data_IF_161373687345
#
_entry.id   IF_161373687345
#
_cell.length_a   1.000
_cell.length_b   1.000
_cell.length_c   1.000
_cell.angle_alpha   90.00
_cell.angle_beta   90.00
_cell.angle_gamma   90.00
#
_symmetry.space_group_name_H-M   'P 1'
#
loop_
_entity.id
_entity.type
_entity.pdbx_description
1 polymer ?
#
# COMPACT_ATOMS: atom_id res chain seq x y z
N UNK A 1 5.12 -23.06 -13.69
CA UNK A 1 4.13 -21.79 -12.71
C UNK A 1 3.31 -22.65 -11.39
N UNK A 2 3.77 -22.37 -10.46
CA UNK A 2 2.69 -22.89 -9.40
C UNK A 2 1.42 -22.04 -9.15
N UNK A 3 0.28 -23.06 -8.88
CA UNK A 3 -0.96 -22.86 -9.45
C UNK A 3 -1.24 -21.71 -8.19
N UNK A 4 -0.07 -21.29 -7.20
CA UNK A 4 -0.46 -20.33 -5.95
C UNK A 4 0.00 -19.01 -6.77
N UNK A 5 1.16 -19.39 -7.72
CA UNK A 5 1.54 -17.94 -8.50
C UNK A 5 0.33 -17.46 -9.03
N UNK A 6 -0.19 -18.24 -10.29
CA UNK A 6 -1.21 -18.21 -11.36
C UNK A 6 -2.15 -17.28 -10.57
N UNK A 7 -2.98 -17.40 -9.66
CA UNK A 7 -4.08 -17.33 -8.85
C UNK A 7 -3.29 -15.85 -8.53
N UNK A 8 -2.50 -15.79 -7.72
CA UNK A 8 -2.18 -14.14 -7.02
C UNK A 8 -1.50 -12.98 -8.45
N UNK A 9 -1.16 -13.64 -9.63
CA UNK A 9 -1.02 -12.60 -10.79
C UNK A 9 -2.26 -12.45 -11.25
N UNK A 10 -3.03 -13.53 -11.04
CA UNK A 10 -4.89 -12.86 -11.56
C UNK A 10 -5.43 -11.93 -10.80
N UNK A 11 -5.26 -12.19 -9.43
CA UNK A 11 -5.84 -11.17 -8.51
C UNK A 11 -5.56 -9.59 -8.97
N UNK A 12 -3.55 -9.97 -8.80
CA UNK A 12 -2.55 -8.70 -9.23
C UNK A 12 -3.47 -7.67 -10.45
N UNK A 13 -4.29 -8.77 -11.50
CA UNK A 13 -4.66 -8.16 -12.83
C UNK A 13 -6.12 -7.60 -12.52
N UNK A 14 -6.67 -8.23 -11.70
CA UNK A 14 -8.09 -8.08 -11.49
C UNK A 14 -8.02 -6.53 -10.73
N UNK A 15 -7.19 -6.57 -9.94
CA UNK A 15 -7.18 -5.10 -8.68
C UNK A 15 -6.49 -4.14 -9.79
N UNK A 16 -5.89 -4.27 -10.52
CA UNK A 16 -5.22 -3.31 -11.51
C UNK A 16 -6.28 -2.87 -12.36
N UNK A 17 -7.26 -3.89 -12.84
CA UNK A 17 -8.21 -3.27 -14.08
C UNK A 17 -9.52 -2.39 -13.08
N UNK A 18 -10.28 -3.20 -11.71
CA UNK A 18 -10.86 -2.11 -11.11
C UNK A 18 -9.98 -0.80 -10.19
N UNK A 19 -9.12 -1.06 -10.36
CA UNK A 19 -8.30 0.21 -10.05
C UNK A 19 -8.39 1.20 -11.42
N UNK A 20 -8.32 1.02 -12.26
CA UNK A 20 -8.15 2.20 -13.32
C UNK A 20 -9.87 2.59 -13.95
N UNK A 21 -10.45 1.28 -13.84
CA UNK A 21 -11.63 1.36 -13.85
C UNK A 21 -12.30 2.71 -12.44
N UNK A 22 -12.00 2.41 -11.48
CA UNK A 22 -12.31 3.45 -10.09
C UNK A 22 -11.86 4.75 -10.61
N UNK A 23 -10.45 5.18 -10.81
CA UNK A 23 -10.06 6.45 -11.60
C UNK A 23 -11.27 7.10 -12.56
N UNK A 24 -11.54 5.97 -13.56
CA UNK A 24 -11.75 6.46 -14.67
C UNK A 24 -13.26 7.04 -14.25
N UNK A 25 -14.17 6.45 -13.30
CA UNK A 25 -15.49 6.94 -12.82
C UNK A 25 -15.58 8.20 -11.84
N UNK A 26 -14.27 8.60 -11.17
CA UNK A 26 -13.72 9.82 -10.30
C UNK A 26 -13.41 10.63 -11.61
N UNK A 27 -13.01 10.54 -12.74
CA UNK A 27 -12.63 11.68 -13.35
C UNK A 27 -13.94 11.71 -13.91
N UNK A 28 -15.30 10.72 -14.60
CA UNK A 28 -16.20 11.22 -14.83
C UNK A 28 -16.72 12.50 -14.01
N UNK A 29 -17.00 12.08 -13.00
CA UNK A 29 -17.31 13.08 -11.87
C UNK A 29 -17.27 14.12 -12.19
N UNK A 30 -16.36 14.53 -12.00
CA UNK A 30 -15.87 16.14 -12.11
C UNK A 30 -16.00 17.14 -10.94
N UNK A 31 -16.52 16.26 -9.63
CA UNK A 31 -16.06 17.08 -8.71
C UNK A 31 -15.20 16.93 -8.37
N UNK A 32 -13.72 16.50 -8.77
CA UNK A 32 -11.95 16.35 -8.02
C UNK A 32 -12.34 15.15 -8.36
N UNK A 33 -10.89 14.75 -8.08
CA UNK A 33 -10.43 13.61 -8.47
C UNK A 33 -8.87 13.36 -6.92
N UNK A 34 -8.43 11.68 -7.43
CA UNK A 34 -7.03 11.61 -6.43
C UNK A 34 -5.79 12.56 -7.19
N UNK A 35 -5.14 13.00 -5.92
CA UNK A 35 -3.70 13.91 -6.34
C UNK A 35 -2.58 13.23 -7.03
N UNK A 36 -2.96 12.12 -7.34
CA UNK A 36 -2.36 11.81 -8.39
C UNK A 36 -2.64 11.73 -10.03
N UNK A 37 -4.25 12.08 -9.96
CA UNK A 37 -4.92 12.13 -11.26
C UNK A 37 -5.34 13.48 -11.18
N UNK A 38 -5.12 14.08 -10.59
CA UNK A 38 -4.63 15.92 -10.70
C UNK A 38 -3.28 16.16 -11.14
N UNK A 39 -2.66 15.68 -10.65
CA UNK A 39 -1.40 15.97 -11.42
C UNK A 39 -1.28 15.38 -13.07
N UNK A 40 -1.81 13.95 -13.28
CA UNK A 40 -1.91 13.55 -14.88
C UNK A 40 -2.82 14.34 -15.79
N UNK A 41 -3.84 14.93 -14.96
CA UNK A 41 -4.92 15.89 -15.90
C UNK A 41 -3.84 17.07 -15.47
N UNK A 42 -3.38 17.72 -14.99
CA UNK A 42 -2.40 19.35 -14.81
C UNK A 42 -1.34 19.19 -15.87
N UNK A 43 -0.90 17.86 -16.57
CA UNK A 43 0.29 17.23 -17.28
C UNK A 43 -0.40 17.32 -18.92
N UNK A 44 -1.97 16.82 -19.07
CA UNK A 44 -2.65 16.62 -19.52
C UNK A 44 -3.00 17.85 -20.25
N UNK A 45 -3.79 18.94 -19.67
CA UNK A 45 -3.99 20.54 -19.64
C UNK A 45 -2.77 21.12 -20.88
N UNK A 46 -2.03 20.76 -19.94
CA UNK A 46 -0.40 21.48 -21.13
C UNK A 46 -0.19 20.89 -21.98
N UNK A 47 0.05 19.53 -22.27
CA UNK A 47 0.86 18.59 -23.50
C UNK A 47 -0.49 18.17 -24.38
N UNK A 48 -1.64 18.09 -23.62
CA UNK A 48 -2.36 17.48 -24.51
C UNK A 48 -2.66 16.00 -25.19
N UNK A 49 -1.51 15.11 -24.23
CA UNK A 49 -1.57 14.09 -23.93
C UNK A 49 -2.32 13.20 -23.52
N UNK A 50 -3.35 11.96 -23.66
CA UNK A 50 -4.35 11.30 -22.80
C UNK A 50 -3.64 10.93 -21.46
N UNK A 51 -4.81 10.95 -20.46
CA UNK A 51 -4.58 10.72 -19.35
C UNK A 51 -4.18 9.55 -18.82
N UNK A 52 -4.34 8.40 -19.62
CA UNK A 52 -3.77 6.95 -19.02
C UNK A 52 -2.17 6.89 -19.61
N UNK A 53 -1.83 7.28 -20.44
CA UNK A 53 -0.49 7.54 -20.78
C UNK A 53 0.10 8.12 -20.37
N UNK A 54 0.20 9.02 -19.86
CA UNK A 54 0.35 9.63 -18.87
C UNK A 54 0.71 9.65 -16.73
N UNK A 55 -0.36 8.78 -16.90
CA UNK A 55 -0.52 7.78 -15.92
C UNK A 55 1.04 7.04 -16.03
N UNK A 56 0.77 6.36 -17.00
CA UNK A 56 1.72 5.21 -16.90
C UNK A 56 3.78 5.84 -16.88
N UNK A 57 4.12 7.09 -17.90
CA UNK A 57 4.76 8.23 -17.77
C UNK A 57 5.71 8.51 -16.71
N UNK A 58 4.01 9.19 -15.52
CA UNK A 58 4.47 9.55 -14.48
C UNK A 58 4.42 8.06 -13.35
N UNK A 59 4.59 7.27 -13.45
CA UNK A 59 4.19 6.24 -12.44
C UNK A 59 5.57 5.66 -13.27
N UNK A 60 6.45 5.43 -14.52
CA UNK A 60 7.84 5.64 -14.70
C UNK A 60 8.11 6.25 -14.31
N UNK A 61 8.52 7.86 -14.26
CA UNK A 61 9.12 8.36 -13.78
C UNK A 61 9.54 8.51 -12.37
N UNK A 62 8.19 7.98 -11.42
CA UNK A 62 8.19 7.69 -10.01
C UNK A 62 9.10 6.36 -9.90
N UNK A 63 9.39 5.59 -10.81
CA UNK A 63 10.15 4.46 -10.44
C UNK A 63 11.37 4.49 -11.30
N UNK A 64 11.88 5.77 -11.65
CA UNK A 64 13.29 6.52 -12.16
C UNK A 64 14.14 6.52 -10.42
N UNK A 65 12.73 7.41 -9.45
CA UNK A 65 12.85 8.01 -8.27
C UNK A 65 13.30 6.90 -7.25
N UNK A 66 13.08 5.91 -7.50
CA UNK A 66 13.43 4.54 -6.50
C UNK A 66 14.96 4.36 -7.02
N UNK A 67 15.89 4.47 -7.64
CA UNK A 67 17.38 4.23 -8.25
C UNK A 67 18.01 5.09 -6.97
N UNK A 68 17.89 6.34 -6.35
CA UNK A 68 18.69 6.95 -5.46
C UNK A 68 18.00 5.98 -3.99
N UNK A 69 16.94 5.66 -3.54
CA UNK A 69 16.30 5.06 -2.81
C UNK A 69 17.09 3.71 -3.08
N UNK A 70 17.69 2.73 -3.81
CA UNK A 70 17.80 1.69 -3.51
C UNK A 70 16.59 0.51 -3.72
N UNK A 71 15.18 0.96 -4.21
CA UNK A 71 14.12 -0.09 -3.83
C UNK A 71 14.56 -1.20 -5.28
N UNK A 72 13.93 -2.38 -5.09
CA UNK A 72 13.56 -3.22 -6.39
C UNK A 72 12.46 -3.38 -6.25
N UNK A 73 12.04 -2.99 -7.54
CA UNK A 73 10.22 -2.87 -8.17
C UNK A 73 10.48 -4.11 -8.22
N UNK A 74 9.06 -5.00 -7.38
CA UNK A 74 8.50 -6.19 -8.22
C UNK A 74 7.72 -6.25 -9.24
N UNK A 75 7.30 -7.47 -9.31
CA UNK A 75 6.00 -7.39 -10.56
C UNK A 75 4.94 -6.83 -10.29
N UNK A 76 4.17 -6.95 -9.80
CA UNK A 76 3.24 -5.97 -8.96
C UNK A 76 3.35 -4.06 -9.42
N UNK A 77 4.86 -3.70 -9.20
CA UNK A 77 5.00 -2.46 -9.12
C UNK A 77 4.77 -2.21 -10.56
N UNK A 78 5.43 -3.29 -11.51
CA UNK A 78 5.86 -3.19 -12.96
C UNK A 78 4.66 -3.00 -13.56
N UNK A 79 3.96 -3.94 -13.28
CA UNK A 79 1.94 -4.05 -13.98
C UNK A 79 1.19 -2.60 -13.91
N UNK A 80 1.23 -2.67 -12.21
CA UNK A 80 0.77 -1.43 -11.64
C UNK A 80 1.13 0.19 -12.59
N UNK A 81 2.38 0.39 -12.92
CA UNK A 81 2.89 1.42 -13.76
C UNK A 81 2.19 1.08 -15.34
N UNK A 82 2.20 -0.26 -15.68
CA UNK A 82 2.40 -0.56 -17.26
C UNK A 82 0.29 -0.65 -16.93
N UNK A 83 -0.33 -1.32 -16.41
CA UNK A 83 -1.88 -1.38 -16.56
C UNK A 83 -2.59 -0.36 -16.19
N UNK A 84 -2.05 0.22 -15.01
CA UNK A 84 -3.15 1.50 -14.21
C UNK A 84 -3.65 2.46 -15.55
N UNK A 85 -2.55 2.84 -16.13
CA UNK A 85 -2.97 4.03 -17.27
C UNK A 85 -4.04 3.54 -18.46
N UNK A 86 -3.85 2.21 -19.50
CA UNK A 86 -4.64 1.69 -19.89
C UNK A 86 -5.97 1.38 -19.69
N UNK A 87 -6.10 0.91 -18.18
CA UNK A 87 -7.46 0.39 -17.62
C UNK A 87 -8.05 1.93 -17.10
N UNK A 88 -7.50 2.92 -17.26
CA UNK A 88 -7.83 4.26 -16.73
C UNK A 88 -9.22 4.84 -18.19
N UNK A 89 -8.37 4.63 -19.39
CA UNK A 89 -8.68 4.53 -20.72
C UNK A 89 -9.75 3.89 -20.75
N UNK A 90 -9.51 2.53 -21.10
CA UNK A 90 -10.76 1.73 -21.15
C UNK A 90 -12.49 2.20 -20.13
N UNK A 91 -11.96 2.57 -18.80
CA UNK A 91 -13.10 2.89 -18.24
C UNK A 91 -13.45 4.12 -18.60
N UNK A 92 -12.65 5.54 -19.34
CA UNK A 92 -13.10 6.48 -20.12
C UNK A 92 -13.74 6.00 -21.28
N UNK A 93 -13.36 5.17 -21.66
CA UNK A 93 -14.41 4.20 -22.80
C UNK A 93 -15.36 4.05 -23.08
N UNK A 94 -15.55 2.98 -21.72
CA UNK A 94 -16.97 2.23 -21.32
C UNK A 94 -18.02 3.20 -20.28
N UNK A 95 -17.46 3.85 -19.36
CA UNK A 95 -18.43 4.93 -18.99
C UNK A 95 -19.08 5.63 -19.47
N UNK A 96 -19.86 6.40 -19.64
CA UNK A 96 -20.75 7.28 -19.83
C UNK A 96 -20.42 8.36 -19.54
N UNK A 97 -20.37 9.87 -19.69
CA UNK A 97 -20.18 10.74 -19.29
C UNK A 97 -21.69 10.82 -18.56
N UNK A 98 -21.16 11.93 -17.57
CA UNK A 98 -22.63 12.28 -17.01
C UNK A 98 -23.80 13.22 -17.20
N UNK A 99 -23.07 14.07 -18.26
CA UNK A 99 -23.87 14.84 -19.23
C UNK A 99 -24.35 14.31 -20.61
N UNK A 100 -24.67 13.07 -20.70
CA UNK A 100 -25.13 11.84 -21.59
C UNK A 100 -26.50 11.74 -21.06
N UNK A 101 -26.69 11.66 -19.55
CA UNK A 101 -27.76 11.63 -18.89
C UNK A 101 -28.62 12.67 -18.73
N UNK A 102 -28.54 13.82 -19.60
CA UNK A 102 -29.87 14.82 -19.31
C UNK A 102 -29.87 15.87 -18.24
N UNK A 103 -29.25 15.20 -17.28
CA UNK A 103 -29.43 15.97 -16.12
C UNK A 103 -29.26 17.07 -15.69
N UNK A 104 -29.85 18.31 -15.26
CA UNK A 104 -29.67 19.56 -14.72
C UNK A 104 -30.01 19.61 -13.37
N UNK A 105 -29.36 20.91 -12.83
CA UNK A 105 -29.65 21.19 -11.61
C UNK A 105 -29.27 20.23 -10.42
N UNK A 106 -29.75 19.99 -10.07
CA UNK A 106 -29.97 19.14 -8.60
C UNK A 106 -29.81 17.09 -8.83
N UNK A 107 -29.77 17.29 -9.92
CA UNK A 107 -29.87 16.05 -10.79
C UNK A 107 -28.35 15.65 -11.11
N UNK A 108 -27.47 16.46 -11.70
CA UNK A 108 -26.02 16.35 -12.58
C UNK A 108 -25.69 16.47 -11.49
N UNK A 109 -25.29 17.16 -10.21
CA UNK A 109 -24.65 17.04 -8.87
C UNK A 109 -24.55 15.66 -8.40
N UNK A 110 -26.40 14.88 -8.29
CA UNK A 110 -26.78 13.46 -7.25
C UNK A 110 -25.35 12.71 -8.72
N UNK A 111 -25.86 12.51 -10.03
CA UNK A 111 -24.88 11.67 -10.83
C UNK A 111 -23.26 11.80 -11.14
N UNK A 112 -23.00 13.06 -10.48
CA UNK A 112 -21.92 13.31 -10.25
C UNK A 112 -20.89 12.76 -8.78
N UNK A 113 -21.90 12.94 -7.62
CA UNK A 113 -22.04 12.39 -6.73
C UNK A 113 -21.28 10.71 -6.47
N UNK A 114 -22.48 10.32 -7.39
CA UNK A 114 -22.76 9.00 -7.20
C UNK A 114 -21.34 8.44 -8.07
N UNK A 115 -20.97 8.53 -9.03
CA UNK A 115 -19.81 8.22 -10.09
C UNK A 115 -18.83 8.43 -9.08
N UNK A 116 -18.65 9.59 -8.29
CA UNK A 116 -17.71 9.35 -7.44
C UNK A 116 -17.46 8.71 -6.66
N UNK A 117 -18.64 8.40 -5.61
CA UNK A 117 -18.77 7.61 -4.41
C UNK A 117 -18.66 6.37 -4.96
N UNK A 118 -18.88 5.75 -6.35
CA UNK A 118 -18.60 4.59 -6.69
C UNK A 118 -17.69 4.17 -7.11
N UNK A 119 -16.84 5.46 -7.70
CA UNK A 119 -15.14 5.15 -7.76
C UNK A 119 -14.78 5.09 -6.91
N UNK A 120 -14.57 5.93 -5.47
CA UNK A 120 -14.06 6.02 -4.45
C UNK A 120 -14.46 4.54 -3.61
N UNK A 121 -14.94 3.77 -3.81
CA UNK A 121 -15.49 2.29 -2.93
C UNK A 121 -14.76 1.20 -3.63
N UNK A 122 -14.69 1.40 -4.71
CA UNK A 122 -14.32 0.67 -5.79
C UNK A 122 -12.79 0.75 -6.05
N UNK A 123 -12.17 1.78 -5.85
CA UNK A 123 -10.50 2.10 -5.92
C UNK A 123 -10.43 1.17 -4.23
N UNK A 124 -11.16 1.55 -3.40
CA UNK A 124 -10.81 0.80 -2.19
C UNK A 124 -10.41 -0.54 -1.94
N UNK A 125 -11.51 -1.28 -2.69
CA UNK A 125 -12.05 -2.74 -2.83
C UNK A 125 -10.67 -3.00 -4.14
N UNK A 126 -10.69 -2.53 -4.99
CA UNK A 126 -9.58 -2.62 -6.10
C UNK A 126 -7.94 -2.49 -5.35
N UNK A 127 -7.73 -1.77 -4.64
CA UNK A 127 -6.57 -1.57 -3.75
C UNK A 127 -6.14 -2.92 -2.36
N UNK A 128 -7.47 -2.87 -2.00
CA UNK A 128 -7.46 -4.45 -1.30
C UNK A 128 -6.96 -6.00 -1.98
N UNK A 129 -7.58 -5.88 -3.09
CA UNK A 129 -7.19 -6.86 -4.28
C UNK A 129 -5.73 -6.99 -4.64
N UNK A 130 -5.74 -6.08 -5.22
CA UNK A 130 -4.27 -5.70 -5.86
C UNK A 130 -2.72 -6.28 -4.76
N UNK A 131 -3.06 -5.11 -3.34
CA UNK A 131 -2.57 -5.04 -2.72
C UNK A 131 -2.20 -6.44 -1.85
N UNK A 132 -3.31 -7.01 -1.32
CA UNK A 132 -3.24 -8.79 -1.20
C UNK A 132 -2.70 -9.79 -2.17
N UNK A 133 -2.71 -9.43 -3.78
CA UNK A 133 -1.93 -10.44 -4.35
C UNK A 133 -0.06 -10.46 -3.73
N UNK A 134 0.48 -9.20 -2.46
CA UNK A 134 1.80 -9.67 -2.72
C UNK A 134 2.49 -10.15 -3.42
N UNK A 135 2.46 -9.06 -4.53
CA UNK A 135 3.35 -9.63 -5.52
C UNK A 135 4.36 -7.60 -6.05
N UNK A 136 4.25 -6.53 -4.86
CA UNK A 136 4.87 -5.24 -4.71
C UNK A 136 4.16 -4.49 -4.61
N UNK A 137 4.83 -3.30 -4.15
CA UNK A 137 3.94 -2.16 -3.64
C UNK A 137 3.54 -1.29 -4.83
N UNK A 138 2.71 -0.21 -4.67
CA UNK A 138 2.64 0.29 -6.23
C UNK A 138 4.09 1.46 -5.97
N UNK A 139 4.31 2.03 -7.02
CA UNK A 139 5.03 3.07 -7.30
C UNK A 139 4.92 4.17 -6.45
N UNK A 140 4.04 4.74 -5.95
CA UNK A 140 3.70 5.71 -5.40
C UNK A 140 3.77 5.03 -4.08
N UNK A 141 3.29 4.06 -3.87
CA UNK A 141 3.47 3.56 -2.12
C UNK A 141 5.05 3.12 -1.20
N UNK A 142 5.96 2.89 -2.94
CA UNK A 142 7.34 2.77 -2.41
C UNK A 142 8.51 3.63 -2.57
N UNK A 143 7.59 4.92 -2.98
CA UNK A 143 8.27 5.81 -2.76
C UNK A 143 8.27 6.46 -1.57
N UNK A 144 7.17 6.46 -0.60
CA UNK A 144 6.77 6.78 0.68
C UNK A 144 7.65 5.58 1.52
N UNK A 145 7.85 4.47 1.35
CA UNK A 145 8.64 3.59 1.93
C UNK A 145 10.32 3.70 2.19
N UNK A 146 10.57 4.50 1.08
CA UNK A 146 11.67 4.52 0.21
C UNK A 146 12.71 5.77 1.25
N UNK A 147 11.54 6.49 1.13
CA UNK A 147 11.63 8.00 2.06
C UNK A 147 11.95 7.58 3.43
N UNK A 148 11.36 6.72 4.06
CA UNK A 148 11.62 6.11 5.07
C UNK A 148 12.75 5.28 5.49
N UNK A 149 12.61 4.41 5.20
CA UNK A 149 14.06 3.38 5.11
C UNK A 149 15.02 4.44 4.36
N UNK A 150 15.85 6.10 3.66
CA UNK A 150 16.53 5.92 3.94
C UNK A 150 16.81 7.19 4.71
N UNK A 151 15.93 7.90 4.59
CA UNK A 151 15.66 9.13 5.30
C UNK A 151 15.73 9.25 6.55
N UNK A 152 14.70 8.23 7.23
CA UNK A 152 14.24 8.08 8.56
C UNK A 152 13.11 8.62 8.69
N UNK A 153 12.46 9.02 7.67
CA UNK A 153 11.11 9.96 8.00
C UNK A 153 9.74 9.13 8.37
N UNK A 154 8.85 10.02 8.86
CA UNK A 154 7.79 9.34 9.27
C UNK A 154 7.03 8.70 7.98
N UNK A 155 6.52 7.93 8.07
CA UNK A 155 5.75 7.12 6.81
C UNK A 155 4.58 8.15 6.78
N UNK A 156 3.62 8.66 7.06
CA UNK A 156 2.89 9.58 7.09
C UNK A 156 3.30 10.87 6.83
N UNK A 157 4.27 11.25 7.20
CA UNK A 157 4.87 12.63 6.67
C UNK A 157 5.82 12.47 5.08
N UNK A 158 6.48 11.11 4.86
CA UNK A 158 6.50 11.04 3.28
C UNK A 158 5.33 11.49 2.53
N UNK A 159 4.45 10.34 2.91
CA UNK A 159 2.56 10.59 2.28
C UNK A 159 2.47 12.17 2.10
N UNK A 160 2.17 12.43 2.64
CA UNK A 160 1.78 13.79 2.96
C UNK A 160 2.32 14.93 2.32
N UNK A 161 3.97 14.69 2.17
CA UNK A 161 4.59 15.61 1.21
C UNK A 161 4.65 15.35 -0.41
N UNK A 162 4.64 13.74 -0.41
CA UNK A 162 4.57 13.82 -1.73
C UNK A 162 3.02 14.00 -2.36
N UNK A 163 2.22 13.18 -1.37
CA UNK A 163 0.67 13.92 -2.57
C UNK A 163 0.31 14.98 -2.21
N UNK A 164 1.08 15.88 -1.46
CA UNK A 164 1.14 17.07 -1.42
C UNK A 164 1.25 17.72 -2.30
N UNK A 165 3.18 17.47 -2.49
CA UNK A 165 3.54 18.24 -4.00
C UNK A 165 2.72 17.37 -5.04
N UNK A 166 2.58 16.25 -5.35
CA UNK A 166 1.99 16.38 -6.52
C UNK A 166 0.13 16.98 -6.84
N UNK A 167 -0.34 17.01 -5.72
CA UNK A 167 -1.83 17.72 -5.93
C UNK A 167 -1.53 19.23 -6.37
N UNK A 168 -0.74 19.57 -4.98
CA UNK A 168 -0.43 21.29 -6.03
C UNK A 168 0.30 21.08 -7.21
N UNK A 169 1.13 20.65 -7.54
CA UNK A 169 1.61 20.90 -9.13
C UNK A 169 0.52 20.51 -10.12
N UNK A 170 -0.08 19.39 -9.77
CA UNK A 170 -1.01 19.56 -10.80
C UNK A 170 -2.10 20.39 -10.73
N UNK A 171 -3.13 21.22 -9.42
CA UNK A 171 -3.65 21.91 -9.50
C UNK A 171 -3.29 23.08 -10.02
N UNK A 172 -1.85 23.41 -10.18
CA UNK A 172 -1.18 24.45 -10.54
C UNK A 172 -1.40 24.67 -12.24
N UNK A 173 -1.32 23.57 -12.51
CA UNK A 173 -1.52 23.22 -14.29
C UNK A 173 -2.73 22.79 -14.55
N UNK A 174 -3.64 22.95 -13.50
CA UNK A 174 -4.99 23.23 -14.04
C UNK A 174 -5.69 21.56 -14.23
N UNK A 175 -5.58 20.71 -13.15
CA UNK A 175 -6.08 20.03 -12.70
C UNK A 175 -7.08 19.93 -12.10
N UNK A 176 -7.73 18.77 -11.85
CA UNK A 176 -9.58 18.85 -11.13
C UNK A 176 -9.28 19.23 -10.17
N UNK A 177 -9.49 19.79 -8.65
CA UNK A 177 -9.85 19.79 -7.61
C UNK A 177 -10.90 20.23 -7.39
N UNK A 178 -11.59 19.59 -6.22
CA UNK A 178 -12.81 19.87 -5.70
C UNK A 178 -13.42 18.90 -4.47
N UNK A 179 -14.27 18.97 -4.08
CA UNK A 179 -14.82 18.21 -3.18
C UNK A 179 -14.44 17.02 -3.06
N UNK A 180 -14.87 16.38 -4.19
CA UNK A 180 -13.97 14.94 -4.62
C UNK A 180 -12.80 14.67 -3.73
N UNK A 181 -11.62 15.70 -4.16
CA UNK A 181 -10.58 15.20 -4.05
C UNK A 181 -10.07 15.70 -1.75
N UNK A 182 -10.96 16.13 -1.47
CA UNK A 182 -10.95 16.58 -0.34
C UNK A 182 -11.70 14.93 0.30
N UNK A 183 -12.63 14.76 0.00
CA UNK A 183 -13.23 13.58 0.55
C UNK A 183 -12.38 11.93 0.06
N UNK A 184 -11.81 11.97 -0.80
CA UNK A 184 -11.13 10.76 -1.11
C UNK A 184 -9.78 11.28 -0.26
N UNK A 185 -8.88 12.21 -0.03
CA UNK A 185 -8.11 12.32 1.02
C UNK A 185 -8.34 12.06 2.35
N UNK A 186 -9.68 12.31 2.81
CA UNK A 186 -10.71 11.74 4.18
C UNK A 186 -10.80 10.30 4.10
N UNK A 187 -11.51 9.82 3.02
CA UNK A 187 -12.04 8.26 2.96
C UNK A 187 -11.06 7.49 2.77
N UNK A 188 -10.26 7.58 1.90
CA UNK A 188 -9.38 6.81 0.64
C UNK A 188 -8.53 5.85 2.03
N UNK A 189 -8.06 6.61 2.86
CA UNK A 189 -7.23 5.85 4.37
C UNK A 189 -8.08 4.61 4.52
N UNK A 190 -9.56 5.39 5.61
CA UNK A 190 -10.37 3.99 6.47
C UNK A 190 -10.60 3.08 5.25
N UNK A 191 -11.20 3.46 4.25
CA UNK A 191 -11.62 2.83 3.37
C UNK A 191 -10.98 1.61 2.48
N UNK A 192 -9.81 2.45 2.24
CA UNK A 192 -8.39 0.91 2.13
C UNK A 192 -8.18 0.01 3.12
N UNK A 193 -7.92 1.01 4.44
CA UNK A 193 -7.93 -0.15 5.31
C UNK A 193 -8.93 -1.35 6.02
N UNK A 194 -10.37 -1.30 5.56
CA UNK A 194 -11.44 -1.91 5.34
C UNK A 194 -11.34 -2.97 4.70
N UNK A 195 -10.95 -2.65 2.88
CA UNK A 195 -10.72 -3.60 1.95
C UNK A 195 -9.27 -4.65 2.22
N UNK A 196 -8.54 -4.31 2.89
CA UNK A 196 -7.03 -4.55 3.19
C UNK A 196 -7.18 -5.65 3.88
N UNK A 197 -8.42 -5.75 5.04
CA UNK A 197 -8.60 -6.93 5.90
C UNK A 197 -9.41 -7.77 5.55
N UNK A 198 -10.28 -7.64 4.65
CA UNK A 198 -11.54 -8.37 3.73
C UNK A 198 -10.27 -9.65 3.34
N UNK A 199 -9.30 -9.02 3.09
CA UNK A 199 -8.60 -9.50 1.83
C UNK A 199 -7.36 -10.35 1.85
N UNK A 200 -7.60 -10.11 3.47
CA UNK A 200 -6.29 -10.81 4.53
C UNK A 200 -5.06 -10.65 5.01
N UNK A 201 -5.05 -9.01 4.35
CA UNK A 201 -3.74 -8.08 4.70
C UNK A 201 -3.81 -7.31 6.21
N UNK A 202 -3.42 -8.53 7.02
CA UNK A 202 -3.53 -8.07 8.02
C UNK A 202 -2.30 -7.56 8.51
N UNK A 203 -2.14 -6.41 9.43
CA UNK A 203 -0.56 -5.77 9.56
C UNK A 203 0.49 -6.94 10.62
N UNK A 204 1.31 -7.36 9.95
CA UNK A 204 2.62 -7.99 10.64
C UNK A 204 3.14 -6.95 10.83
N UNK A 205 2.80 -6.60 12.22
CA UNK A 205 3.47 -5.61 13.39
C UNK A 205 2.63 -5.14 14.51
N UNK A 206 1.89 -6.10 15.42
CA UNK A 206 2.00 -5.13 16.42
C UNK A 206 2.26 -6.90 17.72
N UNK A 207 3.66 -7.29 17.84
CA UNK A 207 4.05 -8.52 18.31
C UNK A 207 4.82 -9.33 17.98
N UNK A 208 6.22 -8.23 17.60
CA UNK A 208 7.77 -8.92 18.26
C UNK A 208 7.56 -8.78 19.68
N UNK A 209 6.85 -9.73 20.57
CA UNK A 209 6.92 -10.09 21.91
C UNK A 209 8.66 -11.19 21.72
N UNK A 210 9.31 -10.01 21.60
CA UNK A 210 10.88 -10.78 21.43
C UNK A 210 10.95 -11.81 22.31
N UNK A 211 12.37 -12.96 22.18
CA UNK A 211 12.43 -14.14 22.71
C UNK A 211 11.85 -14.30 24.25
N UNK A 212 11.21 -14.14 25.28
CA UNK A 212 11.23 -14.71 26.29
C UNK A 212 12.31 -14.63 26.88
N UNK A 213 13.25 -14.17 27.63
CA UNK A 213 14.26 -14.38 28.01
C UNK A 213 14.30 -15.43 28.64
N UNK A 214 14.74 -16.43 28.56
CA UNK A 214 14.69 -17.83 29.62
C UNK A 214 15.50 -17.63 30.85
N UNK A 215 14.19 -17.30 31.79
CA UNK A 215 14.78 -17.08 33.37
C UNK A 215 15.92 -18.07 33.55
N UNK A 216 16.87 -18.06 33.55
CA UNK A 216 17.75 -19.32 34.02
C UNK A 216 16.99 -19.99 35.81
N UNK A 217 16.51 -20.74 35.04
CA UNK A 217 15.97 -21.93 36.63
C UNK A 217 17.05 -22.30 37.29
N UNK A 218 17.59 -21.58 38.11
CA UNK A 218 18.45 -22.54 39.87
C UNK A 218 17.55 -24.12 39.85
N UNK A 219 18.24 -25.15 39.64
CA UNK A 219 18.52 -26.31 39.29
C UNK A 219 19.43 -26.17 40.74
N UNK A 220 19.36 -26.05 42.24
CA UNK A 220 19.91 -26.80 42.62
C UNK A 220 19.13 -28.57 43.04
N UNK A 221 19.95 -29.09 42.38
CA UNK A 221 19.91 -30.43 42.73
C UNK A 221 20.98 -30.59 43.73
N UNK A 222 20.77 -31.60 44.41
CA UNK A 222 21.81 -32.11 45.57
C UNK A 222 23.14 -33.19 45.27
N UNK A 223 23.82 -33.04 45.70
CA UNK A 223 24.90 -33.92 45.27
C UNK A 223 24.79 -34.80 46.51
N UNK A 224 24.58 -36.11 46.09
CA UNK A 224 24.81 -37.60 46.78
C UNK A 224 25.82 -37.42 47.54
N UNK A 225 26.14 -37.76 48.38
CA UNK A 225 26.88 -38.25 50.03
C UNK A 225 26.63 -39.38 50.10
N UNK A 226 27.60 -40.39 48.98
CA UNK A 226 27.73 -41.94 49.44
C UNK A 226 29.34 -42.21 49.04
N UNK A 227 29.58 -42.13 49.80
CA UNK A 227 31.19 -42.88 50.55
C UNK A 227 31.15 -43.40 52.01
N UNK A 228 30.59 -44.86 51.83
CA UNK A 228 31.40 -45.94 53.01
C UNK A 228 32.56 -45.58 54.29
N UNK A 229 31.62 -46.07 55.02
CA UNK A 229 32.76 -46.46 56.28
C UNK A 229 33.02 -48.00 56.01
N UNK A 230 34.39 -48.14 56.20
CA UNK A 230 34.79 -49.50 57.07
C UNK A 230 35.67 -48.83 58.05
N UNK A 231 35.77 -48.93 59.37
CA UNK A 231 36.52 -49.76 60.12
C UNK A 231 38.21 -50.28 60.81
N UNK A 232 38.75 -49.98 61.08
CA UNK A 232 39.81 -50.79 62.50
C UNK A 232 41.03 -50.28 62.41
N UNK A 233 41.68 -49.98 62.75
CA UNK A 233 43.24 -50.74 63.26
C UNK A 233 44.67 -50.53 62.18
N UNK A 234 45.82 -49.83 63.08
CA UNK A 234 46.50 -50.72 63.28
C UNK A 234 47.57 -49.01 64.34
N UNK A 235 47.74 -48.49 65.21
CA UNK A 235 49.25 -49.35 66.13
C UNK A 235 50.13 -47.55 65.64
N UNK A 236 50.34 -47.35 66.95
CA UNK A 236 51.60 -46.70 67.14
C UNK A 236 52.07 -46.37 68.59
N UNK A 237 53.46 -46.99 69.36
CA UNK A 237 52.86 -47.18 70.95
C UNK A 237 54.16 -45.36 71.54
N UNK A 238 53.73 -45.73 72.50
CA UNK A 238 54.03 -44.52 74.06
C UNK A 238 54.49 -45.11 74.59
N UNK A 239 55.22 -45.27 75.33
CA UNK A 239 56.07 -44.84 76.07
C UNK A 239 55.73 -44.22 77.91
N UNK A 240 56.59 -45.04 78.60
CA UNK A 240 56.62 -44.62 79.82
C UNK A 240 55.34 -45.32 80.96
#
# INVERSE_FOLDING_TARGET
MSRSFALRFARLLAGLLLYGLAESLMVHATIGVSPWMVFAQGIANVTGLGIGLLTVLIGGAVLLAWIPLRQRPGLGTLMNVLLVGPFIELGLLLFPAPEVFGATGLASVLVSAGYFTIGLLLLAVASGVYIGAAMGPGPRDGLMTGLHSRLGWPIWLGRTAVEGTVLLAGWLLGGNVGLGTVAFALLVGPLCGVSLRWFGVTKAGAGSRGPRATRPSHRSSPASRSSRRPSRRASSPARV
#
